data_IF_532932391329
#
_entry.id   IF_532932391329
#
_cell.length_a   1.000
_cell.length_b   1.000
_cell.length_c   1.000
_cell.angle_alpha   90.00
_cell.angle_beta   90.00
_cell.angle_gamma   90.00
#
_symmetry.space_group_name_H-M   'P 1'
#
loop_
_entity.id
_entity.type
_entity.pdbx_description
1 polymer ?
2 non-polymer ?
3 non-polymer ?
4 non-polymer ?
5 non-polymer ?
6 non-polymer ?
7 water ?
#
# COMPACT_ATOMS: atom_id res chain seq x y z
N UNK A 2 -19.92 -32.66 3.74
CA UNK A 2 -19.15 -31.39 3.56
C UNK A 2 -17.66 -31.64 3.82
N UNK A 3 -16.79 -30.77 3.32
CA UNK A 3 -15.34 -30.79 3.56
C UNK A 3 -14.80 -29.37 3.52
N UNK A 4 -13.71 -29.17 4.21
CA UNK A 4 -13.00 -27.88 4.16
C UNK A 4 -12.26 -27.76 2.84
N UNK A 5 -12.57 -26.72 2.07
CA UNK A 5 -11.92 -26.43 0.78
C UNK A 5 -10.79 -25.44 0.97
N UNK A 6 -10.91 -24.55 1.96
CA UNK A 6 -9.85 -23.59 2.27
C UNK A 6 -10.01 -23.20 3.73
N UNK A 7 -8.89 -22.90 4.36
CA UNK A 7 -8.95 -22.44 5.76
C UNK A 7 -7.70 -21.66 6.05
N UNK A 8 -7.84 -20.58 6.81
CA UNK A 8 -6.69 -19.87 7.37
C UNK A 8 -7.17 -19.17 8.62
N UNK A 9 -6.29 -19.01 9.58
CA UNK A 9 -6.69 -18.40 10.87
C UNK A 9 -5.44 -17.78 11.50
N UNK A 10 -5.65 -16.80 12.35
CA UNK A 10 -4.52 -16.18 13.05
C UNK A 10 -4.94 -14.94 13.81
N UNK A 11 -3.99 -14.03 13.93
CA UNK A 11 -4.24 -12.79 14.70
C UNK A 11 -4.16 -11.59 13.75
N UNK A 12 -5.16 -10.75 13.84
CA UNK A 12 -5.27 -9.48 13.10
C UNK A 12 -5.12 -8.30 14.05
N UNK A 13 -4.77 -7.14 13.50
CA UNK A 13 -4.79 -5.86 14.21
C UNK A 13 -3.83 -5.90 15.39
N UNK A 14 -2.64 -6.46 15.17
CA UNK A 14 -1.57 -6.50 16.21
C UNK A 14 -0.72 -5.24 16.03
N UNK A 15 -0.90 -4.29 16.92
CA UNK A 15 -0.15 -3.02 16.88
C UNK A 15 1.22 -3.25 17.48
N UNK A 16 2.24 -2.81 16.78
CA UNK A 16 3.66 -2.99 17.21
C UNK A 16 4.41 -1.68 17.03
N UNK A 17 5.15 -1.30 18.09
CA UNK A 17 6.13 -0.20 18.03
C UNK A 17 7.50 -0.77 18.37
N UNK A 18 8.49 -0.24 17.67
CA UNK A 18 9.91 -0.55 18.02
C UNK A 18 10.72 0.74 17.95
N UNK A 19 11.63 0.86 18.92
CA UNK A 19 12.59 1.99 18.98
C UNK A 19 14.01 1.42 18.83
N UNK A 20 14.78 2.13 18.03
CA UNK A 20 16.26 1.99 17.94
C UNK A 20 16.90 3.21 18.62
N UNK A 21 17.84 2.96 19.54
CA UNK A 21 18.56 4.00 20.30
C UNK A 21 20.05 3.89 19.99
N UNK A 22 20.61 4.91 19.35
CA UNK A 22 22.07 5.04 19.13
C UNK A 22 22.64 5.68 20.41
N UNK A 23 23.26 4.82 21.20
CA UNK A 23 23.81 5.31 22.50
C UNK A 23 24.98 6.32 22.55
N UNK A 24 25.53 6.31 21.33
CA UNK A 24 26.72 7.14 20.99
C UNK A 24 26.29 8.53 20.53
N UNK A 25 25.23 8.61 19.72
CA UNK A 25 24.75 9.92 19.22
C UNK A 25 23.50 10.41 19.97
N UNK A 26 22.82 9.52 20.66
CA UNK A 26 21.56 9.87 21.35
C UNK A 26 20.38 9.83 20.39
N UNK A 27 20.61 9.63 19.10
CA UNK A 27 19.53 9.64 18.09
C UNK A 27 18.68 8.37 18.27
N UNK A 28 17.36 8.59 18.33
CA UNK A 28 16.40 7.48 18.44
C UNK A 28 15.54 7.50 17.18
N UNK A 29 15.18 6.30 16.73
CA UNK A 29 14.39 6.13 15.51
C UNK A 29 13.23 5.19 15.87
N UNK A 30 11.99 5.56 15.46
CA UNK A 30 10.82 4.73 15.86
C UNK A 30 10.18 4.16 14.60
N UNK A 31 9.53 3.02 14.81
CA UNK A 31 8.82 2.26 13.78
C UNK A 31 7.51 1.85 14.40
N UNK A 32 6.41 2.04 13.67
CA UNK A 32 5.12 1.54 14.19
C UNK A 32 4.34 0.90 13.05
N UNK A 33 3.71 -0.22 13.35
CA UNK A 33 2.97 -0.97 12.34
C UNK A 33 1.75 -1.64 12.96
N UNK A 34 0.89 -2.10 12.08
CA UNK A 34 -0.17 -3.03 12.41
C UNK A 34 0.03 -4.29 11.61
N UNK A 35 -0.03 -5.43 12.26
CA UNK A 35 0.35 -6.73 11.66
C UNK A 35 -0.82 -7.69 11.72
N UNK A 36 -0.99 -8.45 10.66
CA UNK A 36 -1.90 -9.61 10.62
C UNK A 36 -1.13 -10.81 10.12
N UNK A 37 -1.23 -11.91 10.85
CA UNK A 37 -0.63 -13.19 10.42
C UNK A 37 -1.75 -14.22 10.40
N UNK A 38 -1.95 -14.82 9.23
CA UNK A 38 -2.89 -15.95 9.07
C UNK A 38 -2.12 -17.17 8.59
N UNK A 39 -2.36 -18.31 9.22
CA UNK A 39 -1.68 -19.59 8.92
C UNK A 39 -2.63 -20.53 8.16
N UNK A 40 -2.03 -21.35 7.31
CA UNK A 40 -2.70 -22.48 6.62
C UNK A 40 -1.85 -23.73 6.82
N UNK A 41 -2.54 -24.85 6.79
CA UNK A 41 -1.81 -26.14 6.87
C UNK A 41 -2.75 -27.27 7.12
N UNK A 42 -2.23 -28.29 7.78
CA UNK A 42 -3.03 -29.47 8.10
C UNK A 42 -3.85 -29.16 9.33
N UNK A 43 -4.82 -28.26 9.19
CA UNK A 43 -5.63 -27.76 10.33
C UNK A 43 -7.10 -28.09 10.14
N UNK A 44 -7.49 -28.83 9.09
CA UNK A 44 -8.96 -29.02 8.82
C UNK A 44 -9.64 -29.66 10.02
N UNK A 45 -8.97 -30.52 10.79
CA UNK A 45 -9.63 -31.26 11.88
C UNK A 45 -9.97 -30.32 13.05
N UNK A 46 -9.38 -29.12 13.13
CA UNK A 46 -9.85 -28.15 14.15
C UNK A 46 -11.27 -27.71 13.82
N UNK A 47 -11.59 -27.65 12.52
CA UNK A 47 -12.92 -27.25 12.04
C UNK A 47 -13.92 -28.42 12.09
N UNK A 48 -13.48 -29.59 11.66
CA UNK A 48 -14.41 -30.72 11.42
C UNK A 48 -14.56 -31.63 12.64
N UNK A 49 -13.57 -31.71 13.53
CA UNK A 49 -13.55 -32.75 14.60
C UNK A 49 -13.30 -32.11 15.97
N UNK A 50 -13.30 -30.77 16.09
CA UNK A 50 -12.99 -30.10 17.37
C UNK A 50 -11.60 -30.51 17.85
N UNK A 51 -10.66 -30.72 16.95
CA UNK A 51 -9.29 -31.14 17.26
C UNK A 51 -8.42 -29.88 17.40
N UNK A 52 -8.32 -29.32 18.60
CA UNK A 52 -7.49 -28.10 18.81
C UNK A 52 -6.01 -28.42 18.85
N UNK A 53 -5.59 -29.71 18.83
CA UNK A 53 -4.14 -30.02 18.88
C UNK A 53 -3.38 -29.46 17.70
N UNK A 54 -4.05 -29.17 16.58
CA UNK A 54 -3.41 -28.67 15.35
C UNK A 54 -3.38 -27.14 15.38
N UNK A 55 -3.98 -26.52 16.40
CA UNK A 55 -4.04 -25.03 16.44
C UNK A 55 -2.86 -24.48 17.23
N UNK A 56 -2.05 -23.67 16.56
CA UNK A 56 -1.11 -22.69 17.19
C UNK A 56 -2.02 -21.54 17.60
N UNK A 57 -2.26 -21.33 18.89
CA UNK A 57 -3.28 -20.38 19.33
C UNK A 57 -3.01 -19.02 18.66
N UNK A 58 -4.07 -18.28 18.33
CA UNK A 58 -3.88 -16.90 17.82
C UNK A 58 -3.11 -16.07 18.86
N UNK A 59 -3.37 -16.26 20.15
CA UNK A 59 -2.60 -15.55 21.20
C UNK A 59 -1.11 -15.85 21.05
N UNK A 60 -0.75 -17.10 20.78
CA UNK A 60 0.66 -17.47 20.55
C UNK A 60 1.24 -16.79 19.31
N UNK A 61 0.46 -16.68 18.26
CA UNK A 61 0.85 -15.96 17.03
C UNK A 61 1.16 -14.52 17.40
N UNK A 62 0.30 -13.90 18.19
CA UNK A 62 0.56 -12.52 18.69
C UNK A 62 1.87 -12.46 19.47
N UNK A 63 2.10 -13.37 20.41
CA UNK A 63 3.38 -13.37 21.16
C UNK A 63 4.55 -13.46 20.20
N UNK A 64 4.44 -14.32 19.17
CA UNK A 64 5.50 -14.58 18.20
C UNK A 64 5.82 -13.31 17.42
N UNK A 65 4.79 -12.54 17.05
CA UNK A 65 5.02 -11.25 16.33
C UNK A 65 5.92 -10.34 17.20
N UNK A 66 5.59 -10.21 18.48
CA UNK A 66 6.38 -9.33 19.38
C UNK A 66 7.81 -9.87 19.56
N UNK A 67 7.93 -11.17 19.73
CA UNK A 67 9.26 -11.81 19.93
C UNK A 67 10.09 -11.64 18.66
N UNK A 68 9.46 -11.79 17.48
CA UNK A 68 10.15 -11.65 16.21
C UNK A 68 10.64 -10.21 16.06
N UNK A 69 9.79 -9.22 16.40
CA UNK A 69 10.18 -7.81 16.35
C UNK A 69 11.35 -7.55 17.32
N UNK A 70 11.39 -8.21 18.44
CA UNK A 70 12.48 -7.98 19.44
C UNK A 70 13.81 -8.49 18.83
N UNK A 71 13.78 -9.60 18.12
CA UNK A 71 14.99 -10.37 17.73
C UNK A 71 15.44 -10.06 16.31
N UNK A 72 14.74 -9.22 15.54
CA UNK A 72 14.98 -9.04 14.10
C UNK A 72 14.69 -7.59 13.73
N UNK A 73 15.21 -7.12 12.59
CA UNK A 73 14.85 -5.80 12.12
C UNK A 73 13.37 -5.77 11.73
N UNK A 74 12.70 -4.64 11.96
CA UNK A 74 11.27 -4.51 11.53
C UNK A 74 11.20 -3.76 10.21
N UNK A 75 12.35 -3.37 9.69
CA UNK A 75 12.47 -2.63 8.41
C UNK A 75 13.51 -3.30 7.53
N UNK A 76 13.32 -3.33 6.20
CA UNK A 76 12.08 -2.92 5.52
C UNK A 76 10.99 -3.91 5.88
N UNK A 77 9.71 -3.53 5.75
CA UNK A 77 8.63 -4.43 6.12
C UNK A 77 8.56 -5.71 5.29
N UNK A 78 9.04 -5.66 4.04
CA UNK A 78 9.16 -6.86 3.20
C UNK A 78 10.03 -7.91 3.91
N UNK A 79 11.11 -7.46 4.55
CA UNK A 79 12.01 -8.41 5.25
C UNK A 79 11.33 -8.92 6.51
N UNK A 80 10.78 -8.01 7.33
CA UNK A 80 10.12 -8.43 8.57
C UNK A 80 9.04 -9.48 8.30
N UNK A 81 8.18 -9.20 7.31
CA UNK A 81 7.11 -10.12 6.94
C UNK A 81 7.66 -11.47 6.55
N UNK A 82 8.74 -11.44 5.77
CA UNK A 82 9.36 -12.69 5.26
C UNK A 82 9.94 -13.50 6.42
N UNK A 83 10.59 -12.83 7.37
CA UNK A 83 11.13 -13.51 8.57
C UNK A 83 9.99 -14.13 9.36
N UNK A 84 8.93 -13.34 9.61
CA UNK A 84 7.81 -13.80 10.44
C UNK A 84 7.13 -14.99 9.76
N UNK A 85 6.86 -14.92 8.46
CA UNK A 85 6.15 -16.01 7.79
C UNK A 85 7.01 -17.26 7.74
N UNK A 86 8.29 -17.08 7.48
CA UNK A 86 9.23 -18.22 7.41
C UNK A 86 9.29 -18.91 8.77
N UNK A 87 9.25 -18.14 9.86
CA UNK A 87 9.29 -18.71 11.21
C UNK A 87 8.17 -19.72 11.34
N UNK A 88 6.94 -19.38 10.94
CA UNK A 88 5.82 -20.29 11.20
C UNK A 88 5.92 -21.58 10.36
N UNK A 89 6.27 -21.49 9.09
CA UNK A 89 6.30 -22.73 8.26
C UNK A 89 7.50 -23.59 8.66
N UNK A 90 8.55 -22.99 9.19
CA UNK A 90 9.74 -23.80 9.63
C UNK A 90 9.48 -24.39 11.02
N UNK A 91 8.90 -23.64 11.94
CA UNK A 91 8.76 -24.10 13.34
C UNK A 91 7.75 -25.24 13.42
N UNK A 92 6.63 -25.16 12.69
CA UNK A 92 5.50 -26.09 12.82
C UNK A 92 5.45 -26.93 11.56
N UNK A 93 5.66 -28.13 11.70
CA UNK A 93 5.75 -29.17 10.57
C UNK A 93 4.40 -29.04 9.77
N UNK A 94 3.30 -29.02 10.47
CA UNK A 94 1.97 -29.09 9.83
C UNK A 94 1.44 -27.75 9.31
N UNK A 95 2.18 -26.68 9.55
CA UNK A 95 1.84 -25.34 8.97
C UNK A 95 2.62 -25.23 7.67
N UNK A 96 1.90 -24.98 6.58
CA UNK A 96 2.47 -24.99 5.21
C UNK A 96 2.40 -23.63 4.57
N UNK A 97 1.67 -22.66 5.15
CA UNK A 97 1.72 -21.31 4.57
C UNK A 97 1.44 -20.27 5.64
N UNK A 98 2.06 -19.13 5.50
CA UNK A 98 1.86 -18.01 6.43
C UNK A 98 1.63 -16.76 5.60
N UNK A 99 0.54 -16.06 5.89
CA UNK A 99 0.12 -14.87 5.14
C UNK A 99 0.27 -13.68 6.07
N UNK A 100 1.19 -12.80 5.75
CA UNK A 100 1.58 -11.72 6.66
C UNK A 100 1.23 -10.41 5.97
N UNK A 101 0.37 -9.61 6.60
CA UNK A 101 0.02 -8.28 6.09
C UNK A 101 0.52 -7.26 7.10
N UNK A 102 1.25 -6.26 6.63
CA UNK A 102 1.80 -5.20 7.50
C UNK A 102 1.40 -3.85 6.93
N UNK A 103 0.83 -3.03 7.81
CA UNK A 103 0.60 -1.60 7.53
C UNK A 103 1.62 -0.82 8.36
N UNK A 104 2.44 -0.01 7.73
CA UNK A 104 3.46 0.85 8.39
C UNK A 104 2.90 2.25 8.50
N UNK A 105 2.94 2.79 9.71
CA UNK A 105 2.44 4.13 10.08
C UNK A 105 3.60 5.11 10.05
N UNK A 106 3.35 6.33 9.62
CA UNK A 106 4.41 7.32 9.48
C UNK A 106 4.74 7.95 10.83
N UNK A 107 6.02 7.93 11.15
CA UNK A 107 6.60 8.74 12.26
C UNK A 107 7.84 9.45 11.71
N UNK A 108 7.62 10.64 11.22
CA UNK A 108 8.65 11.47 10.56
C UNK A 108 9.34 12.33 11.62
N UNK A 109 10.68 12.30 11.65
CA UNK A 109 11.45 13.08 12.62
C UNK A 109 11.09 14.55 12.52
N UNK A 110 10.85 15.21 13.67
CA UNK A 110 10.58 16.66 13.72
C UNK A 110 11.87 17.45 13.44
N UNK A 111 11.74 18.53 12.70
CA UNK A 111 12.78 19.58 12.59
C UNK A 111 12.40 20.67 13.56
N UNK A 112 13.26 20.97 14.53
CA UNK A 112 13.00 22.05 15.51
C UNK A 112 14.08 23.12 15.30
N UNK A 113 13.67 24.34 14.93
CA UNK A 113 14.60 25.46 14.64
C UNK A 113 15.60 24.99 13.57
N UNK A 114 15.10 24.31 12.55
CA UNK A 114 15.87 23.82 11.38
C UNK A 114 16.82 22.66 11.64
N UNK A 115 16.82 22.04 12.82
CA UNK A 115 17.71 20.88 13.12
C UNK A 115 16.85 19.66 13.43
N UNK A 116 17.17 18.47 12.87
CA UNK A 116 16.42 17.25 13.16
C UNK A 116 16.53 16.91 14.63
N UNK A 117 15.38 16.67 15.24
CA UNK A 117 15.33 16.36 16.66
C UNK A 117 15.67 14.91 16.90
N UNK A 118 16.45 14.59 17.94
CA UNK A 118 16.87 13.22 18.14
C UNK A 118 15.78 12.23 18.58
N UNK A 119 14.62 12.67 19.11
CA UNK A 119 13.66 11.68 19.64
C UNK A 119 12.20 12.17 19.58
N UNK A 120 11.91 13.05 18.65
CA UNK A 120 10.53 13.59 18.52
C UNK A 120 10.07 13.44 17.08
N UNK A 121 8.81 13.03 16.90
CA UNK A 121 8.26 12.59 15.62
C UNK A 121 6.84 13.10 15.42
N UNK A 122 6.50 13.27 14.16
CA UNK A 122 5.15 13.72 13.77
C UNK A 122 4.56 12.71 12.79
N UNK A 123 3.26 12.46 12.91
CA UNK A 123 2.51 11.70 11.90
C UNK A 123 2.17 12.68 10.79
N UNK A 124 3.04 12.75 9.79
CA UNK A 124 2.81 13.60 8.59
C UNK A 124 2.08 12.78 7.50
N UNK A 125 0.81 12.70 7.72
CA UNK A 125 -0.37 12.11 7.06
C UNK A 125 -0.62 10.69 7.48
N UNK A 126 -1.72 10.26 6.93
CA UNK A 126 -2.26 8.91 7.14
C UNK A 126 -1.83 8.04 5.96
N UNK A 127 -1.00 8.53 5.05
CA UNK A 127 -0.42 7.65 4.00
C UNK A 127 0.27 6.48 4.68
N UNK A 128 0.09 5.29 4.12
CA UNK A 128 0.69 4.06 4.65
C UNK A 128 1.68 3.50 3.63
N UNK A 129 2.63 2.75 4.15
CA UNK A 129 3.44 1.80 3.37
C UNK A 129 3.05 0.41 3.83
N UNK A 130 2.70 -0.47 2.91
CA UNK A 130 2.17 -1.80 3.26
C UNK A 130 2.98 -2.88 2.58
N UNK A 131 2.87 -4.09 3.15
CA UNK A 131 3.27 -5.32 2.47
C UNK A 131 2.26 -6.41 2.68
N UNK A 132 2.16 -7.29 1.72
CA UNK A 132 1.49 -8.59 1.78
C UNK A 132 2.54 -9.63 1.44
N UNK A 133 2.85 -10.47 2.40
CA UNK A 133 3.95 -11.48 2.24
C UNK A 133 3.32 -12.82 2.39
N UNK A 134 3.31 -13.62 1.32
CA UNK A 134 2.76 -14.98 1.36
C UNK A 134 3.93 -15.99 1.34
N UNK A 135 4.17 -16.62 2.45
CA UNK A 135 5.28 -17.63 2.60
C UNK A 135 4.66 -19.02 2.48
N UNK A 136 4.96 -19.72 1.37
CA UNK A 136 4.29 -20.99 1.07
C UNK A 136 5.34 -22.10 0.97
N UNK A 137 5.22 -23.09 1.83
CA UNK A 137 6.21 -24.20 1.93
C UNK A 137 6.32 -24.85 0.57
N UNK A 138 7.55 -24.89 0.04
CA UNK A 138 7.83 -25.49 -1.29
C UNK A 138 7.58 -24.58 -2.47
N UNK A 139 7.05 -23.35 -2.28
CA UNK A 139 6.71 -22.42 -3.40
C UNK A 139 7.36 -21.03 -3.17
N UNK A 140 8.03 -20.82 -2.06
CA UNK A 140 8.86 -19.63 -1.81
C UNK A 140 8.04 -18.51 -1.16
N UNK A 141 8.32 -17.28 -1.53
CA UNK A 141 7.79 -16.06 -0.87
C UNK A 141 7.32 -15.09 -1.94
N UNK A 142 6.02 -14.80 -1.91
CA UNK A 142 5.33 -13.88 -2.86
C UNK A 142 5.09 -12.56 -2.10
N UNK A 143 5.69 -11.49 -2.56
CA UNK A 143 5.58 -10.19 -1.88
C UNK A 143 4.90 -9.18 -2.79
N UNK A 144 3.85 -8.54 -2.25
CA UNK A 144 3.28 -7.32 -2.85
C UNK A 144 3.56 -6.17 -1.90
N UNK A 145 4.12 -5.10 -2.41
CA UNK A 145 4.49 -3.89 -1.68
C UNK A 145 3.54 -2.79 -2.13
N UNK A 146 3.14 -1.88 -1.24
CA UNK A 146 2.24 -0.82 -1.71
C UNK A 146 2.41 0.46 -0.91
N UNK A 147 1.94 1.55 -1.51
CA UNK A 147 1.67 2.79 -0.79
C UNK A 147 0.17 3.03 -0.95
N UNK A 148 -0.42 3.59 0.09
CA UNK A 148 -1.88 3.81 0.11
C UNK A 148 -2.21 5.04 0.94
N UNK A 149 -3.34 5.64 0.64
CA UNK A 149 -3.76 6.83 1.39
C UNK A 149 -2.97 8.07 1.04
N UNK A 150 -2.36 8.12 -0.14
CA UNK A 150 -1.64 9.33 -0.59
C UNK A 150 -2.63 10.20 -1.34
N UNK A 151 -3.12 11.23 -0.67
CA UNK A 151 -4.23 12.08 -1.12
C UNK A 151 -3.64 13.33 -1.81
N UNK A 152 -4.04 13.54 -3.05
CA UNK A 152 -3.47 14.62 -3.90
C UNK A 152 -4.62 15.28 -4.66
N UNK A 153 -4.36 16.50 -5.09
CA UNK A 153 -5.29 17.27 -5.93
C UNK A 153 -4.45 18.16 -6.86
N UNK A 154 -4.92 18.26 -8.08
CA UNK A 154 -4.41 19.34 -8.98
C UNK A 154 -5.62 20.14 -9.44
N UNK A 155 -5.41 21.45 -9.55
CA UNK A 155 -6.47 22.43 -9.76
C UNK A 155 -6.69 22.73 -11.25
N UNK A 156 -5.80 22.25 -12.11
CA UNK A 156 -5.97 22.35 -13.58
C UNK A 156 -5.07 21.30 -14.22
N UNK A 157 -4.99 21.28 -15.54
CA UNK A 157 -4.14 20.31 -16.28
C UNK A 157 -4.69 18.89 -16.02
N UNK A 158 -6.01 18.82 -16.01
CA UNK A 158 -6.80 17.60 -16.12
C UNK A 158 -7.94 17.85 -17.08
N UNK A 159 -8.16 16.88 -17.96
CA UNK A 159 -9.18 16.98 -18.99
C UNK A 159 -9.99 15.69 -19.01
N UNK A 160 -11.18 15.73 -19.59
CA UNK A 160 -11.92 14.49 -19.86
C UNK A 160 -12.95 14.75 -20.93
N UNK A 161 -12.56 14.41 -22.16
CA UNK A 161 -13.42 14.55 -23.34
C UNK A 161 -13.22 13.37 -24.29
N UNK A 162 -14.09 13.27 -25.28
CA UNK A 162 -13.97 12.23 -26.31
C UNK A 162 -14.42 10.87 -25.85
N UNK A 163 -15.15 10.79 -24.72
CA UNK A 163 -15.71 9.52 -24.22
C UNK A 163 -17.01 9.18 -24.94
N UNK A 164 -17.46 7.94 -24.82
CA UNK A 164 -18.66 7.44 -25.50
C UNK A 164 -19.88 8.24 -25.08
N UNK A 165 -20.71 8.66 -26.05
CA UNK A 165 -21.94 9.42 -25.75
C UNK A 165 -23.11 8.67 -26.35
N UNK A 166 -24.06 8.30 -25.53
CA UNK A 166 -25.32 7.65 -25.96
C UNK A 166 -26.44 8.16 -25.08
N UNK A 167 -27.55 7.46 -25.11
CA UNK A 167 -28.79 7.93 -24.43
C UNK A 167 -28.66 7.80 -22.91
N UNK A 168 -27.54 7.25 -22.41
CA UNK A 168 -27.32 7.20 -20.93
C UNK A 168 -26.40 8.34 -20.49
N UNK A 169 -25.90 9.16 -21.41
CA UNK A 169 -24.82 10.12 -21.16
C UNK A 169 -25.38 11.51 -20.89
N UNK A 170 -25.02 12.12 -19.77
CA UNK A 170 -25.27 13.53 -19.46
C UNK A 170 -23.98 14.31 -19.26
N UNK A 171 -22.86 13.64 -18.97
CA UNK A 171 -21.63 14.34 -18.58
C UNK A 171 -21.14 15.27 -19.70
N UNK A 172 -20.87 16.51 -19.38
CA UNK A 172 -20.28 17.45 -20.35
C UNK A 172 -18.79 17.13 -20.52
N UNK A 173 -18.31 17.18 -21.76
CA UNK A 173 -16.86 17.17 -22.01
C UNK A 173 -16.21 18.36 -21.33
N UNK A 174 -15.00 18.20 -20.85
CA UNK A 174 -14.26 19.29 -20.26
C UNK A 174 -12.80 19.24 -20.68
N UNK A 175 -12.26 20.43 -20.88
CA UNK A 175 -10.85 20.68 -21.22
C UNK A 175 -10.11 21.25 -20.03
N UNK A 176 -10.76 21.38 -18.84
CA UNK A 176 -10.04 21.92 -17.68
C UNK A 176 -10.89 21.61 -16.45
N UNK A 177 -10.44 20.63 -15.67
CA UNK A 177 -11.18 20.22 -14.45
C UNK A 177 -10.16 20.03 -13.33
N UNK A 178 -10.69 19.88 -12.11
CA UNK A 178 -9.95 19.38 -10.95
C UNK A 178 -9.76 17.88 -11.04
N UNK A 179 -8.59 17.40 -10.64
CA UNK A 179 -8.40 15.95 -10.44
C UNK A 179 -7.86 15.71 -9.04
N UNK A 180 -8.55 14.85 -8.27
CA UNK A 180 -8.11 14.55 -6.91
C UNK A 180 -8.32 13.05 -6.70
N UNK A 181 -7.40 12.42 -6.01
CA UNK A 181 -7.46 10.97 -5.76
C UNK A 181 -6.75 10.62 -4.48
N UNK A 182 -6.99 9.40 -4.02
CA UNK A 182 -6.24 8.75 -2.95
C UNK A 182 -5.46 7.62 -3.59
N UNK A 183 -4.14 7.71 -3.66
CA UNK A 183 -3.35 6.74 -4.44
C UNK A 183 -3.19 5.45 -3.66
N UNK A 184 -3.58 4.35 -4.28
CA UNK A 184 -3.25 2.97 -3.85
C UNK A 184 -2.41 2.37 -4.98
N UNK A 185 -1.12 2.20 -4.78
CA UNK A 185 -0.19 1.66 -5.81
C UNK A 185 0.50 0.43 -5.23
N UNK A 186 0.47 -0.66 -5.96
CA UNK A 186 1.03 -1.96 -5.53
C UNK A 186 2.04 -2.45 -6.57
N UNK A 187 3.20 -2.85 -6.11
CA UNK A 187 4.17 -3.53 -7.01
C UNK A 187 4.37 -4.96 -6.52
N UNK A 188 4.26 -5.88 -7.45
CA UNK A 188 4.34 -7.33 -7.20
C UNK A 188 5.77 -7.78 -7.57
N UNK A 189 6.49 -8.28 -6.59
CA UNK A 189 7.87 -8.77 -6.81
C UNK A 189 7.84 -10.12 -7.50
N UNK A 190 8.90 -10.38 -8.30
CA UNK A 190 9.25 -11.75 -8.70
C UNK A 190 9.16 -12.65 -7.49
N UNK A 191 8.68 -13.87 -7.68
CA UNK A 191 8.70 -14.91 -6.63
C UNK A 191 10.14 -15.03 -6.09
N UNK A 192 10.28 -15.06 -4.79
CA UNK A 192 11.56 -15.35 -4.10
C UNK A 192 11.55 -16.79 -3.62
N UNK A 193 12.72 -17.46 -3.69
CA UNK A 193 12.80 -18.90 -3.36
C UNK A 193 12.66 -19.15 -1.86
N UNK A 194 12.89 -18.11 -1.08
CA UNK A 194 12.93 -18.24 0.37
C UNK A 194 13.46 -16.99 1.01
N UNK A 195 13.73 -17.06 2.30
CA UNK A 195 14.17 -15.89 3.08
C UNK A 195 15.57 -15.43 2.63
N UNK A 196 16.47 -16.33 2.25
CA UNK A 196 17.81 -15.90 1.82
C UNK A 196 17.69 -14.98 0.59
N UNK A 197 16.83 -15.31 -0.35
CA UNK A 197 16.72 -14.50 -1.58
C UNK A 197 16.10 -13.14 -1.20
N UNK A 198 15.14 -13.11 -0.28
CA UNK A 198 14.61 -11.80 0.16
C UNK A 198 15.71 -10.97 0.77
N UNK A 199 16.50 -11.56 1.66
CA UNK A 199 17.62 -10.85 2.30
C UNK A 199 18.58 -10.33 1.23
N UNK A 200 18.80 -11.08 0.15
CA UNK A 200 19.77 -10.65 -0.89
C UNK A 200 19.28 -9.39 -1.61
N UNK A 201 17.99 -9.04 -1.52
CA UNK A 201 17.41 -7.88 -2.25
C UNK A 201 17.03 -6.74 -1.30
N UNK A 202 17.40 -6.83 -0.03
CA UNK A 202 16.91 -5.88 1.00
C UNK A 202 17.03 -4.43 0.55
N UNK A 203 18.16 -3.92 0.05
CA UNK A 203 18.24 -2.50 -0.32
C UNK A 203 17.19 -2.09 -1.37
N UNK A 204 16.74 -3.02 -2.20
CA UNK A 204 15.81 -2.72 -3.30
C UNK A 204 14.42 -2.36 -2.73
N UNK A 205 14.09 -2.79 -1.52
CA UNK A 205 12.69 -2.55 -1.04
C UNK A 205 12.47 -1.07 -0.78
N UNK A 206 13.27 -0.44 0.08
CA UNK A 206 13.13 1.01 0.37
C UNK A 206 13.30 1.82 -0.91
N UNK A 207 14.24 1.43 -1.77
CA UNK A 207 14.51 2.21 -2.98
C UNK A 207 13.33 2.17 -3.93
N UNK A 208 12.66 1.03 -4.05
CA UNK A 208 11.56 0.84 -5.01
C UNK A 208 10.33 1.59 -4.44
N UNK A 209 10.12 1.54 -3.12
CA UNK A 209 9.03 2.35 -2.51
C UNK A 209 9.29 3.82 -2.84
N UNK A 210 10.49 4.32 -2.63
CA UNK A 210 10.80 5.74 -2.87
C UNK A 210 10.59 6.05 -4.34
N UNK A 211 10.99 5.17 -5.24
CA UNK A 211 10.80 5.38 -6.69
C UNK A 211 9.30 5.44 -7.00
N UNK A 212 8.53 4.51 -6.46
CA UNK A 212 7.08 4.46 -6.76
C UNK A 212 6.45 5.77 -6.32
N UNK A 213 6.80 6.24 -5.13
CA UNK A 213 6.21 7.47 -4.57
C UNK A 213 6.59 8.66 -5.44
N UNK A 214 7.87 8.75 -5.80
CA UNK A 214 8.40 9.91 -6.58
C UNK A 214 7.76 9.90 -7.97
N UNK A 215 7.67 8.75 -8.60
CA UNK A 215 7.08 8.63 -9.96
C UNK A 215 5.60 9.05 -9.87
N UNK A 216 4.90 8.59 -8.82
CA UNK A 216 3.47 8.89 -8.71
C UNK A 216 3.29 10.40 -8.60
N UNK A 217 4.02 11.04 -7.72
CA UNK A 217 3.84 12.49 -7.46
C UNK A 217 4.22 13.30 -8.70
N UNK A 218 5.37 13.01 -9.30
CA UNK A 218 5.87 13.81 -10.43
C UNK A 218 4.95 13.61 -11.63
N UNK A 219 4.49 12.39 -11.88
CA UNK A 219 3.60 12.11 -13.02
C UNK A 219 2.27 12.83 -12.80
N UNK A 220 1.72 12.71 -11.59
CA UNK A 220 0.44 13.39 -11.30
C UNK A 220 0.59 14.91 -11.56
N UNK A 221 1.64 15.50 -11.06
CA UNK A 221 1.85 16.97 -11.10
C UNK A 221 2.11 17.42 -12.53
N UNK A 222 2.79 16.63 -13.34
CA UNK A 222 3.28 17.13 -14.65
C UNK A 222 2.43 16.65 -15.81
N UNK A 223 1.69 15.55 -15.71
CA UNK A 223 0.90 15.05 -16.84
C UNK A 223 -0.25 16.01 -17.06
N UNK A 224 -0.43 16.52 -18.27
CA UNK A 224 -1.69 17.21 -18.64
C UNK A 224 -2.67 16.09 -18.99
N UNK A 225 -3.41 15.66 -17.97
CA UNK A 225 -4.06 14.34 -17.94
C UNK A 225 -5.27 14.26 -18.88
N UNK A 226 -5.30 13.22 -19.70
CA UNK A 226 -6.39 12.91 -20.63
C UNK A 226 -7.53 12.19 -19.92
N UNK A 227 -7.17 11.53 -18.80
CA UNK A 227 -8.07 10.66 -18.02
C UNK A 227 -7.25 10.13 -16.87
N UNK A 228 -7.95 9.67 -15.83
CA UNK A 228 -7.25 8.90 -14.77
C UNK A 228 -6.53 7.69 -15.40
N UNK A 229 -7.21 6.98 -16.26
CA UNK A 229 -6.68 5.79 -16.97
C UNK A 229 -5.31 6.13 -17.56
N UNK A 230 -5.23 7.23 -18.34
CA UNK A 230 -4.01 7.48 -19.11
C UNK A 230 -2.87 7.92 -18.20
N UNK A 231 -3.15 8.67 -17.14
CA UNK A 231 -2.14 9.13 -16.20
C UNK A 231 -1.62 7.96 -15.36
N UNK A 232 -2.49 7.10 -14.86
CA UNK A 232 -2.03 5.99 -14.00
C UNK A 232 -1.16 5.05 -14.81
N UNK A 233 -1.47 4.86 -16.09
CA UNK A 233 -0.68 3.92 -16.92
C UNK A 233 0.74 4.47 -17.03
N UNK A 234 0.88 5.78 -17.19
CA UNK A 234 2.22 6.41 -17.26
C UNK A 234 3.02 6.17 -15.98
N UNK A 235 2.37 6.23 -14.83
CA UNK A 235 3.08 5.98 -13.55
C UNK A 235 3.57 4.53 -13.55
N UNK A 236 2.70 3.59 -13.91
CA UNK A 236 2.98 2.15 -13.80
C UNK A 236 4.14 1.82 -14.76
N UNK A 237 4.10 2.36 -15.97
CA UNK A 237 5.14 1.97 -16.97
C UNK A 237 6.49 2.51 -16.49
N UNK A 238 6.57 3.69 -15.88
CA UNK A 238 7.83 4.24 -15.37
C UNK A 238 8.35 3.41 -14.21
N UNK A 239 7.50 2.95 -13.30
CA UNK A 239 8.01 2.15 -12.17
C UNK A 239 8.56 0.84 -12.70
N UNK A 240 7.89 0.18 -13.63
CA UNK A 240 8.38 -1.10 -14.22
C UNK A 240 9.75 -0.89 -14.88
N UNK A 241 9.94 0.23 -15.55
CA UNK A 241 11.19 0.54 -16.28
C UNK A 241 12.32 0.70 -15.26
N UNK A 242 12.01 1.00 -14.01
CA UNK A 242 13.04 1.37 -13.02
C UNK A 242 13.37 0.25 -12.04
N UNK A 243 12.67 -0.88 -12.08
CA UNK A 243 13.00 -1.99 -11.16
C UNK A 243 12.69 -3.30 -11.86
N UNK A 244 13.73 -3.98 -12.31
CA UNK A 244 13.53 -5.20 -13.12
C UNK A 244 12.97 -6.36 -12.30
N UNK A 245 13.09 -6.25 -10.98
CA UNK A 245 12.69 -7.32 -10.03
C UNK A 245 11.19 -7.25 -9.70
N UNK A 246 10.47 -6.26 -10.25
CA UNK A 246 8.98 -6.09 -10.19
C UNK A 246 8.36 -6.75 -11.41
N UNK A 247 7.34 -7.57 -11.27
CA UNK A 247 6.63 -8.18 -12.41
C UNK A 247 5.48 -7.28 -12.85
N UNK A 248 4.74 -6.73 -11.90
CA UNK A 248 3.53 -5.94 -12.24
C UNK A 248 3.41 -4.75 -11.30
N UNK A 249 2.71 -3.73 -11.78
CA UNK A 249 2.36 -2.52 -10.99
C UNK A 249 0.86 -2.35 -11.13
N UNK A 250 0.18 -2.17 -10.01
CA UNK A 250 -1.31 -2.08 -10.02
C UNK A 250 -1.62 -0.73 -9.39
N UNK A 251 -2.51 0.04 -9.97
CA UNK A 251 -3.09 1.22 -9.31
C UNK A 251 -4.59 1.00 -9.16
N UNK A 252 -5.09 1.51 -8.04
CA UNK A 252 -6.54 1.61 -7.75
C UNK A 252 -6.77 3.04 -7.30
N UNK A 253 -7.51 3.80 -8.08
CA UNK A 253 -7.61 5.26 -7.90
C UNK A 253 -9.07 5.68 -7.94
N UNK A 254 -9.59 6.27 -6.85
CA UNK A 254 -10.87 6.94 -6.92
C UNK A 254 -10.73 8.28 -7.67
N UNK A 255 -11.76 8.66 -8.40
CA UNK A 255 -11.87 10.01 -8.98
C UNK A 255 -12.80 10.76 -8.04
N UNK A 256 -12.18 11.56 -7.16
CA UNK A 256 -12.93 12.27 -6.09
C UNK A 256 -13.43 13.57 -6.70
N UNK A 257 -14.67 13.57 -7.11
CA UNK A 257 -15.22 14.63 -7.96
C UNK A 257 -15.38 15.95 -7.22
N UNK A 258 -15.03 17.03 -7.89
CA UNK A 258 -15.27 18.42 -7.45
C UNK A 258 -16.19 19.05 -8.46
N UNK A 259 -17.43 19.33 -8.08
CA UNK A 259 -18.45 19.80 -9.05
C UNK A 259 -18.45 21.32 -9.10
N UNK A 260 -18.56 21.83 -10.33
CA UNK A 260 -18.89 23.26 -10.53
C UNK A 260 -20.23 23.58 -9.89
N UNK A 261 -20.36 24.84 -9.47
CA UNK A 261 -21.61 25.37 -8.88
C UNK A 261 -22.08 26.55 -9.72
N UNK A 262 -23.18 26.36 -10.40
CA UNK A 262 -23.81 27.44 -11.19
C UNK A 262 -24.51 28.37 -10.20
N UNK A 263 -24.04 29.63 -10.16
CA UNK A 263 -24.59 30.65 -9.28
C UNK A 263 -25.31 31.71 -10.12
N UNK A 264 -25.54 31.44 -11.40
CA UNK A 264 -26.06 32.50 -12.32
C UNK A 264 -27.49 32.89 -11.92
N UNK A 265 -28.21 32.03 -11.23
CA UNK A 265 -29.56 32.34 -10.69
C UNK A 265 -29.49 33.47 -9.66
N UNK A 266 -28.32 33.72 -9.08
CA UNK A 266 -28.13 34.72 -8.00
C UNK A 266 -27.34 35.90 -8.53
N UNK A 267 -28.08 36.98 -8.82
CA UNK A 267 -27.49 38.27 -9.27
C UNK A 267 -26.55 38.06 -10.47
N UNK A 268 -26.83 37.05 -11.31
CA UNK A 268 -26.01 36.76 -12.52
C UNK A 268 -24.56 36.40 -12.19
N UNK A 269 -24.24 35.89 -10.98
CA UNK A 269 -22.85 35.53 -10.63
C UNK A 269 -22.34 34.48 -11.62
N UNK A 270 -21.11 34.64 -12.06
CA UNK A 270 -20.45 33.76 -13.04
C UNK A 270 -19.42 32.92 -12.27
N UNK A 271 -19.69 31.63 -12.20
CA UNK A 271 -18.86 30.67 -11.43
C UNK A 271 -18.73 29.36 -12.18
N UNK A 272 -18.88 29.36 -13.50
CA UNK A 272 -18.72 28.13 -14.31
C UNK A 272 -17.67 28.39 -15.40
N UNK A 273 -17.22 27.30 -16.02
CA UNK A 273 -16.18 27.37 -17.05
C UNK A 273 -14.99 28.20 -16.61
N UNK A 274 -14.57 29.19 -17.40
CA UNK A 274 -13.36 29.97 -17.09
C UNK A 274 -13.52 30.73 -15.78
N UNK A 275 -14.75 31.01 -15.34
CA UNK A 275 -15.01 31.82 -14.12
C UNK A 275 -15.19 30.91 -12.89
N UNK A 276 -15.01 29.60 -13.03
CA UNK A 276 -15.22 28.65 -11.90
C UNK A 276 -14.17 28.87 -10.82
N UNK A 277 -14.60 29.26 -9.63
CA UNK A 277 -13.72 29.57 -8.50
C UNK A 277 -14.15 28.69 -7.31
N UNK A 278 -15.43 28.62 -7.07
CA UNK A 278 -15.97 27.87 -5.90
C UNK A 278 -16.59 26.57 -6.40
N UNK A 279 -16.19 25.45 -5.78
CA UNK A 279 -16.69 24.12 -6.16
C UNK A 279 -17.25 23.39 -4.95
N UNK A 280 -18.08 22.39 -5.22
CA UNK A 280 -18.62 21.48 -4.19
C UNK A 280 -17.90 20.15 -4.31
N UNK A 281 -16.96 19.85 -3.38
CA UNK A 281 -16.37 18.51 -3.32
C UNK A 281 -17.48 17.49 -3.04
N UNK A 282 -17.52 16.40 -3.81
CA UNK A 282 -18.54 15.34 -3.66
C UNK A 282 -17.98 14.18 -2.84
N UNK A 283 -18.64 13.82 -1.74
CA UNK A 283 -18.18 12.67 -0.96
C UNK A 283 -18.45 11.34 -1.65
N UNK A 284 -19.57 11.27 -2.34
CA UNK A 284 -19.97 10.05 -3.08
C UNK A 284 -20.99 10.48 -4.09
N UNK A 285 -21.20 9.74 -5.20
CA UNK A 285 -20.36 8.61 -5.58
C UNK A 285 -18.99 9.07 -6.04
N UNK A 286 -18.17 8.10 -6.43
CA UNK A 286 -16.83 8.38 -6.98
C UNK A 286 -16.51 7.39 -8.10
N UNK A 287 -15.88 7.90 -9.14
CA UNK A 287 -15.22 7.00 -10.09
C UNK A 287 -14.21 6.12 -9.38
N UNK A 288 -14.01 4.93 -9.92
CA UNK A 288 -12.98 3.99 -9.39
C UNK A 288 -12.34 3.35 -10.61
N UNK A 289 -11.05 3.58 -10.74
CA UNK A 289 -10.27 3.24 -11.95
C UNK A 289 -9.13 2.33 -11.51
N UNK A 290 -9.02 1.18 -12.15
CA UNK A 290 -8.00 0.19 -11.78
C UNK A 290 -7.26 -0.28 -13.01
N UNK A 291 -5.97 -0.49 -12.84
CA UNK A 291 -5.09 -1.08 -13.88
C UNK A 291 -4.08 -2.03 -13.22
N UNK A 292 -3.72 -3.11 -13.89
CA UNK A 292 -2.49 -3.89 -13.60
C UNK A 292 -1.67 -3.85 -14.88
N UNK A 293 -0.45 -3.39 -14.74
CA UNK A 293 0.48 -3.23 -15.90
C UNK A 293 1.62 -4.20 -15.69
N UNK A 294 1.95 -4.94 -16.75
CA UNK A 294 3.11 -5.86 -16.76
C UNK A 294 3.97 -5.57 -17.98
N UNK A 295 4.98 -6.41 -18.22
CA UNK A 295 5.92 -6.17 -19.34
C UNK A 295 5.32 -6.86 -20.59
N UNK A 296 5.48 -6.23 -21.76
CA UNK A 296 4.91 -6.73 -23.04
C UNK A 296 5.66 -8.00 -23.48
N UNK A 297 4.95 -8.92 -24.15
CA UNK A 297 5.49 -10.14 -24.82
C UNK A 297 6.80 -9.81 -25.56
#
# INVERSE_FOLDING_TARGET
XSAVKAARYGKDNVRVYKVHKDEKTGVQTVYEMTVCVLLEGEIETSYTKADNSVIVATDSIKNTIYITAKQNPVTPPELFGSILGTHFIEKYNHIHAAHVNIVCHRWTRMDIDGKPHPHSFIRDSEEKRNVQVDVVEGKGIDIKSSLSGLTVLKSTNSQFWGFLRDEYTTLKETWDRILSTDVDATWQWKNFSGLQEVRSHVPKFDATWATAREVTLKTFAEDNSASVQATMYKMAEQILARQQLIETVEYSLPNKHYFEIDLSWHKGLQNTGKNAEVFAPQSDPNGLIKCTVGRSSLKSKL
#
